data_IF_492956612273
#
_entry.id   IF_492956612273
#
_cell.length_a   1.000
_cell.length_b   1.000
_cell.length_c   1.000
_cell.angle_alpha   90.00
_cell.angle_beta   90.00
_cell.angle_gamma   90.00
#
_symmetry.space_group_name_H-M   'P 1'
#
loop_
_entity.id
_entity.type
_entity.pdbx_description
1 polymer ?
#
# COMPACT_ATOMS: atom_id res chain seq x y z
N UNK A 1 -22.00 15.67 9.94
CA UNK A 1 -21.14 15.35 8.46
C UNK A 1 -20.94 14.00 8.53
N UNK A 2 -21.59 13.57 7.20
CA UNK A 2 -21.61 12.42 7.12
C UNK A 2 -20.10 11.45 6.90
N UNK A 3 -20.64 9.94 7.66
CA UNK A 3 -19.47 9.22 8.12
C UNK A 3 -19.21 8.48 7.09
N UNK A 4 -18.24 7.26 6.89
CA UNK A 4 -18.09 6.09 5.97
C UNK A 4 -17.09 5.31 6.47
N UNK A 5 -17.49 4.05 6.50
CA UNK A 5 -16.15 3.29 6.89
C UNK A 5 -15.79 2.21 6.02
N UNK A 6 -14.66 1.97 6.18
CA UNK A 6 -13.65 1.06 4.74
C UNK A 6 -13.69 -0.31 5.56
N UNK A 7 -14.00 -1.10 4.54
CA UNK A 7 -13.70 -2.67 5.29
C UNK A 7 -13.26 -3.16 3.77
N UNK A 8 -12.06 -4.31 4.21
CA UNK A 8 -11.16 -4.57 3.40
C UNK A 8 -11.23 -6.18 3.24
N UNK A 9 -11.04 -6.70 2.44
CA UNK A 9 -10.80 -8.37 2.11
C UNK A 9 -9.76 -8.71 1.46
N UNK A 10 -8.15 -8.71 1.87
CA UNK A 10 -7.43 -8.70 0.63
C UNK A 10 -6.43 -10.80 1.09
N UNK A 11 -6.75 -11.22 -0.19
CA UNK A 11 -5.87 -12.41 -0.73
C UNK A 11 -4.98 -12.52 -1.54
N UNK A 12 -4.21 -13.41 -1.51
CA UNK A 12 -2.86 -13.56 -2.82
C UNK A 12 -2.84 -15.18 -3.17
N UNK A 13 -2.70 -15.25 -4.47
CA UNK A 13 -3.16 -16.53 -5.04
C UNK A 13 -1.57 -17.26 -5.30
N UNK A 14 -1.32 -18.14 -4.18
CA UNK A 14 -0.03 -18.36 -4.34
C UNK A 14 0.00 -19.78 -6.04
N UNK A 15 -1.01 -20.34 -6.26
CA UNK A 15 -1.68 -20.83 -7.42
C UNK A 15 -2.40 -20.69 -8.13
N UNK A 16 -2.70 -20.24 -9.39
CA UNK A 16 -3.77 -19.88 -9.99
C UNK A 16 -5.22 -21.09 -9.11
N UNK A 17 -5.92 -20.25 -8.96
CA UNK A 17 -7.45 -21.05 -8.43
C UNK A 17 -7.48 -21.55 -7.12
N UNK A 18 -6.49 -20.67 -6.20
CA UNK A 18 -6.11 -21.05 -4.35
C UNK A 18 -5.71 -19.72 -3.91
N UNK A 19 -6.20 -18.76 -3.80
CA UNK A 19 -6.94 -17.25 -3.17
C UNK A 19 -6.25 -17.90 -1.39
N UNK A 20 -5.33 -17.09 -1.20
CA UNK A 20 -5.01 -17.12 0.48
C UNK A 20 -5.36 -15.97 1.03
N UNK A 21 -5.75 -16.27 2.31
CA UNK A 21 -5.58 -14.83 3.09
C UNK A 21 -4.35 -14.32 3.56
N UNK A 22 -4.19 -12.57 3.20
CA UNK A 22 -3.42 -11.83 3.57
C UNK A 22 -3.67 -11.67 4.76
N UNK A 23 -3.45 -12.15 6.00
CA UNK A 23 -3.39 -12.24 7.14
C UNK A 23 -2.43 -11.52 7.80
N UNK A 24 -2.68 -10.69 8.75
CA UNK A 24 -1.32 -10.31 9.78
C UNK A 24 -0.89 -8.94 9.12
N UNK A 25 -1.66 -8.25 8.26
CA UNK A 25 -0.68 -7.63 7.27
C UNK A 25 -1.71 -6.33 7.89
N UNK A 26 -0.33 -4.97 7.75
CA UNK A 26 -0.82 -3.48 7.95
C UNK A 26 -1.00 -2.87 6.61
N UNK A 27 -2.19 -1.96 7.07
CA UNK A 27 -2.77 -1.34 5.99
C UNK A 27 -3.22 -0.02 6.33
N UNK A 28 -2.80 0.93 5.59
CA UNK A 28 -2.77 2.34 6.00
C UNK A 28 -4.03 2.87 5.19
N UNK A 29 -5.00 3.64 5.92
CA UNK A 29 -5.78 4.66 4.66
C UNK A 29 -4.97 6.30 4.99
N UNK A 30 -4.79 6.52 3.61
CA UNK A 30 -3.93 7.94 3.51
C UNK A 30 -5.16 8.93 2.49
N UNK A 31 -4.37 10.43 2.86
CA UNK A 31 -5.24 11.30 2.13
C UNK A 31 -4.96 11.53 0.66
N UNK A 32 -3.80 10.65 0.08
CA UNK A 32 -3.60 10.88 -0.76
C UNK A 32 -3.03 9.76 -1.44
N UNK A 33 -2.31 9.78 -2.73
CA UNK A 33 -1.77 8.21 -3.38
C UNK A 33 -0.39 8.46 -3.10
N UNK A 34 0.36 7.07 -2.35
CA UNK A 34 1.95 7.18 -2.65
C UNK A 34 2.72 7.90 -3.34
N UNK A 35 2.41 7.75 -4.91
CA UNK A 35 3.00 8.26 -5.55
C UNK A 35 2.85 9.74 -5.45
N UNK A 36 2.06 10.43 -5.48
CA UNK A 36 1.72 12.02 -4.91
C UNK A 36 2.51 12.70 -3.69
N UNK A 37 2.43 11.76 -2.74
CA UNK A 37 2.99 12.04 -1.50
C UNK A 37 4.34 11.98 -1.60
N UNK A 38 4.57 11.15 -2.42
CA UNK A 38 6.13 11.17 -2.53
C UNK A 38 6.93 11.76 -3.46
N UNK A 39 6.02 12.21 -4.84
CA UNK A 39 6.81 12.82 -5.84
C UNK A 39 7.00 14.25 -5.24
N UNK A 40 5.75 14.69 -4.23
CA UNK A 40 5.96 15.93 -3.84
C UNK A 40 6.66 16.82 -2.58
N UNK A 41 7.21 15.51 -2.05
CA UNK A 41 8.15 15.34 -0.96
C UNK A 41 9.49 15.23 -1.76
N UNK A 42 9.21 15.09 -3.40
CA UNK A 42 11.04 14.66 -3.94
C UNK A 42 11.71 13.97 -3.43
N UNK A 43 11.09 12.80 -2.63
CA UNK A 43 11.76 11.38 -2.46
C UNK A 43 12.36 10.53 -4.00
N UNK A 44 13.32 10.66 -4.33
CA UNK A 44 13.86 9.69 -5.45
C UNK A 44 13.88 8.22 -5.27
N UNK A 45 13.68 7.65 -6.23
CA UNK A 45 14.55 5.79 -6.33
C UNK A 45 15.30 5.80 -6.78
N UNK A 46 16.75 5.09 -6.49
CA UNK A 46 17.70 4.95 -7.77
C UNK A 46 17.82 3.99 -8.84
N UNK A 47 18.04 4.81 -9.92
CA UNK A 47 17.64 4.35 -11.19
C UNK A 47 18.79 2.68 -11.44
N UNK A 48 18.78 1.90 -12.84
CA UNK A 48 19.94 1.05 -12.76
C UNK A 48 20.97 1.67 -13.68
N UNK A 49 21.04 3.01 -13.78
CA UNK A 49 22.09 3.68 -14.05
C UNK A 49 22.53 4.41 -13.02
N UNK A 50 22.15 3.69 -11.61
CA UNK A 50 22.99 4.26 -10.06
C UNK A 50 22.69 5.41 -9.68
N UNK A 51 21.77 5.83 -10.89
CA UNK A 51 21.69 7.90 -10.51
C UNK A 51 19.82 7.82 -9.78
N UNK A 52 20.08 8.72 -8.61
CA UNK A 52 19.04 9.09 -8.07
C UNK A 52 18.00 10.09 -8.81
N UNK A 53 16.73 9.42 -9.12
CA UNK A 53 15.41 10.07 -10.03
C UNK A 53 14.21 10.43 -9.33
N UNK A 54 13.23 10.72 -9.30
CA UNK A 54 11.50 10.58 -9.41
C UNK A 54 11.58 9.63 -10.81
N UNK A 55 10.66 8.94 -9.47
CA UNK A 55 9.82 7.74 -10.34
C UNK A 55 9.14 7.98 -11.29
N UNK A 56 8.91 7.60 -12.15
CA UNK A 56 8.28 7.50 -13.49
C UNK A 56 6.80 7.64 -13.66
N UNK A 57 6.76 6.30 -12.38
CA UNK A 57 5.36 5.44 -12.58
C UNK A 57 5.08 5.89 -11.08
N UNK A 58 3.36 5.59 -11.01
CA UNK A 58 2.89 5.36 -9.68
C UNK A 58 3.16 4.16 -9.40
N UNK A 59 3.56 3.23 -10.14
CA UNK A 59 4.19 1.71 -9.83
C UNK A 59 5.53 1.47 -9.36
N UNK A 60 6.25 2.02 -9.86
CA UNK A 60 7.52 2.42 -9.43
C UNK A 60 7.91 2.98 -8.25
N UNK A 61 7.31 3.71 -7.65
CA UNK A 61 7.49 3.48 -6.13
C UNK A 61 6.78 2.66 -5.71
N UNK A 62 5.18 1.87 -5.69
CA UNK A 62 4.94 0.88 -4.74
C UNK A 62 6.20 -0.20 -5.05
N UNK A 63 6.41 -0.72 -6.17
CA UNK A 63 7.87 -1.77 -6.05
C UNK A 63 9.10 -1.20 -5.19
N UNK A 64 9.31 -0.26 -5.56
CA UNK A 64 10.68 0.49 -4.44
C UNK A 64 10.43 0.36 -3.01
N UNK A 65 8.89 0.81 -2.61
CA UNK A 65 8.10 0.91 -1.45
C UNK A 65 8.01 -0.83 -0.97
N UNK A 66 7.37 -1.86 -1.23
CA UNK A 66 7.82 -2.70 -1.42
C UNK A 66 8.82 -3.96 -1.33
N UNK A 67 9.40 -3.33 -2.03
CA UNK A 67 11.45 -4.00 -1.36
C UNK A 67 11.69 -3.35 -0.35
N UNK A 68 11.67 -2.26 -0.11
CA UNK A 68 11.67 -1.54 1.19
C UNK A 68 11.05 -2.20 2.62
N UNK A 69 9.68 -2.30 2.38
CA UNK A 69 8.87 -3.05 3.66
C UNK A 69 9.81 -4.36 3.50
N UNK A 70 9.80 -4.88 2.74
CA UNK A 70 10.16 -6.63 2.37
C UNK A 70 12.20 -6.20 3.02
N UNK A 71 13.35 -5.66 2.95
CA UNK A 71 14.08 -5.73 2.86
C UNK A 71 15.17 -4.78 3.25
N UNK A 72 14.33 -4.33 4.29
CA UNK A 72 14.58 -3.06 5.42
C UNK A 72 16.67 -2.70 5.84
N UNK A 73 17.21 -3.83 5.82
CA UNK A 73 18.36 -3.75 5.81
C UNK A 73 19.17 -3.49 4.32
N UNK A 74 18.93 -3.55 3.21
CA UNK A 74 19.40 -3.77 1.80
C UNK A 74 19.80 -2.00 1.53
N UNK A 75 20.87 -1.63 1.21
CA UNK A 75 21.02 -0.23 0.88
C UNK A 75 20.82 -0.38 -0.58
N UNK A 76 20.66 0.48 -1.38
CA UNK A 76 20.08 1.74 -1.07
C UNK A 76 18.54 1.83 -0.93
N UNK A 77 17.99 0.80 -0.73
CA UNK A 77 16.30 0.01 -0.84
C UNK A 77 15.64 0.62 0.55
N UNK A 78 17.12 0.30 2.13
CA UNK A 78 16.44 0.95 3.59
C UNK A 78 16.20 2.20 3.58
N UNK A 79 16.95 3.00 2.97
CA UNK A 79 17.16 4.63 2.78
C UNK A 79 15.66 5.17 2.43
N UNK A 80 15.33 4.53 1.07
CA UNK A 80 14.19 5.06 0.64
C UNK A 80 12.98 4.37 1.47
N UNK A 81 12.87 3.50 1.82
CA UNK A 81 11.99 2.55 2.70
C UNK A 81 11.71 4.05 3.97
N UNK A 82 12.66 3.63 4.82
CA UNK A 82 13.11 4.83 6.41
C UNK A 82 12.31 6.73 5.38
N UNK A 83 12.86 6.96 4.27
CA UNK A 83 12.41 8.43 4.45
C UNK A 83 10.55 8.67 3.88
N UNK A 84 10.65 7.35 2.58
CA UNK A 84 9.19 7.51 2.46
C UNK A 84 8.35 6.93 3.26
N UNK A 85 8.76 6.23 4.58
CA UNK A 85 7.48 5.96 5.11
C UNK A 85 7.38 7.85 6.25
N UNK A 86 8.19 8.16 6.62
CA UNK A 86 8.91 9.50 7.18
C UNK A 86 7.89 10.42 6.08
N UNK A 87 8.01 10.36 5.38
CA UNK A 87 6.86 11.04 4.16
C UNK A 87 5.47 10.95 4.54
N UNK A 88 5.08 9.44 4.55
CA UNK A 88 4.01 8.96 4.28
C UNK A 88 3.67 9.29 5.55
N UNK A 89 3.98 9.42 6.79
CA UNK A 89 3.58 9.39 8.14
C UNK A 89 2.32 10.72 8.25
N UNK A 90 2.51 11.49 8.29
CA UNK A 90 1.86 13.05 8.12
C UNK A 90 0.50 12.73 7.10
N UNK A 91 0.69 11.64 6.46
CA UNK A 91 -0.80 11.46 5.30
C UNK A 91 -1.70 10.23 6.14
N UNK A 92 -0.78 9.36 6.76
CA UNK A 92 -1.71 8.20 7.25
C UNK A 92 -2.96 8.67 8.36
N UNK A 93 -4.14 8.75 7.64
CA UNK A 93 -4.87 9.06 8.83
C UNK A 93 -5.60 7.45 10.05
N UNK A 94 -5.42 6.46 9.02
CA UNK A 94 -5.90 5.33 10.13
C UNK A 94 -4.42 4.10 9.38
N UNK A 95 -4.65 3.17 10.80
CA UNK A 95 -3.73 2.22 10.40
C UNK A 95 -4.64 0.95 10.87
N UNK A 96 -4.68 -0.45 9.76
CA UNK A 96 -5.41 -1.07 10.94
C UNK A 96 -4.51 -2.59 10.42
N UNK A 97 -4.72 -3.65 10.95
CA UNK A 97 -4.45 -4.87 10.79
C UNK A 97 -5.12 -6.02 10.33
N UNK A 98 -4.91 -6.61 9.23
CA UNK A 98 -5.76 -7.96 8.87
C UNK A 98 -5.67 -9.16 10.12
N UNK A 99 -7.13 -9.50 10.12
CA UNK A 99 -7.16 -10.72 10.69
C UNK A 99 -6.74 -12.00 9.93
N UNK A 100 -6.83 -13.20 10.84
CA UNK A 100 -6.73 -14.24 9.59
C UNK A 100 -7.22 -14.75 8.70
N UNK A 101 -8.26 -13.78 8.48
CA UNK A 101 -9.24 -14.31 7.12
C UNK A 101 -9.08 -12.78 5.86
N UNK A 102 -7.93 -12.36 6.72
CA UNK A 102 -7.39 -11.37 5.56
C UNK A 102 -8.60 -10.13 5.88
N UNK A 103 -9.29 -10.08 6.46
CA UNK A 103 -9.91 -8.86 6.30
C UNK A 103 -9.42 -7.93 7.66
N UNK A 104 -10.02 -6.55 7.09
CA UNK A 104 -10.09 -5.66 8.32
C UNK A 104 -11.28 -4.19 7.92
N UNK A 105 -11.18 -3.75 9.36
CA UNK A 105 -12.08 -2.58 9.26
C UNK A 105 -11.49 -1.48 10.09
N UNK A 106 -11.81 -0.37 8.65
CA UNK A 106 -11.23 0.92 9.26
C UNK A 106 -12.41 1.56 10.09
N UNK A 107 -12.03 2.63 11.12
CA UNK A 107 -13.00 3.57 11.94
C UNK A 107 -13.61 4.01 11.08
N UNK A 108 -14.85 4.83 11.51
CA UNK A 108 -15.76 5.65 10.31
C UNK A 108 -14.61 7.39 10.21
N UNK A 109 -14.90 7.43 9.47
CA UNK A 109 -13.77 9.03 8.65
C UNK A 109 -14.77 9.48 7.81
N UNK A 110 -14.78 10.93 7.53
CA UNK A 110 -15.45 11.54 6.95
C UNK A 110 -16.03 11.25 5.15
N UNK A 111 -16.97 11.25 5.04
CA UNK A 111 -16.91 11.01 3.42
C UNK A 111 -15.92 11.69 2.71
N UNK A 112 -15.38 11.04 1.28
CA UNK A 112 -14.01 11.58 1.04
C UNK A 112 -13.30 10.72 -0.14
N UNK A 113 -12.27 11.19 -0.75
CA UNK A 113 -11.96 10.31 -1.62
C UNK A 113 -10.35 10.11 -0.95
N UNK A 114 -9.94 9.22 -0.31
CA UNK A 114 -8.89 8.53 0.11
C UNK A 114 -8.07 7.37 -0.67
N UNK A 115 -6.77 6.80 -0.20
CA UNK A 115 -5.93 5.60 -0.56
C UNK A 115 -5.85 4.36 0.31
N UNK A 116 -5.85 3.74 -0.15
CA UNK A 116 -5.44 2.33 1.13
C UNK A 116 -3.78 2.10 0.65
N UNK A 117 -3.29 2.03 1.21
CA UNK A 117 -1.61 1.38 0.89
C UNK A 117 -1.51 0.16 1.68
N UNK A 118 -1.01 -0.95 1.38
CA UNK A 118 -0.82 -2.23 1.83
C UNK A 118 0.63 -3.06 1.34
N UNK A 119 1.55 -3.28 2.02
CA UNK A 119 2.16 -4.30 1.21
C UNK A 119 1.87 -5.93 2.23
N UNK A 120 2.44 -7.03 1.11
CA UNK A 120 2.52 -8.23 2.03
C UNK A 120 3.32 -8.87 0.82
N UNK A 121 3.88 -10.36 1.85
CA UNK A 121 5.00 -10.45 1.32
C UNK A 121 4.38 -11.75 0.95
N UNK A 122 4.89 -12.50 -0.84
CA UNK A 122 4.01 -13.74 -1.44
C UNK A 122 5.15 -14.67 -1.29
N UNK A 123 5.04 -15.92 -1.52
CA UNK A 123 6.11 -16.95 -1.41
C UNK A 123 7.49 -16.34 -2.59
N UNK A 124 7.32 -15.66 -3.70
CA UNK A 124 8.06 -15.16 -4.80
C UNK A 124 8.55 -14.20 -4.32
N UNK A 125 7.90 -13.20 -3.68
CA UNK A 125 8.31 -11.49 -3.82
C UNK A 125 6.93 -11.27 -2.44
N UNK A 126 6.27 -10.27 -3.54
CA UNK A 126 5.60 -9.03 -2.38
C UNK A 126 4.25 -8.79 -3.26
N UNK A 127 3.24 -8.14 -3.26
CA UNK A 127 1.86 -7.68 -3.51
C UNK A 127 1.82 -5.79 -3.19
N UNK A 128 2.10 -5.97 -3.98
CA UNK A 128 1.39 -3.78 -2.93
C UNK A 128 0.80 -3.52 -3.42
N UNK A 129 -1.19 -2.46 -2.81
CA UNK A 129 -2.04 -2.13 -2.85
C UNK A 129 -1.43 -0.44 -2.74
N UNK A 130 -2.17 -0.06 -4.32
CA UNK A 130 -2.54 1.42 -3.22
C UNK A 130 -3.38 2.16 -4.57
N UNK A 131 -4.82 1.66 -3.50
CA UNK A 131 -6.34 1.41 -4.21
C UNK A 131 -6.49 3.40 -3.83
N UNK A 132 -7.25 3.96 -5.22
CA UNK A 132 -8.29 4.91 -4.44
C UNK A 132 -9.49 4.43 -3.96
N UNK A 133 -9.91 4.79 -2.78
CA UNK A 133 -11.14 4.59 -2.09
C UNK A 133 -11.99 5.63 -1.67
N UNK A 134 -13.02 5.55 -2.74
CA UNK A 134 -13.78 6.75 -3.16
C UNK A 134 -14.92 6.26 -1.71
N UNK A 135 -14.62 6.81 -0.51
CA UNK A 135 -15.93 6.46 0.64
C UNK A 135 -17.11 7.33 0.63
N UNK A 136 -18.11 7.19 -0.59
CA UNK A 136 -19.38 8.13 -0.48
C UNK A 136 -20.52 7.42 -0.15
N UNK A 137 -20.77 6.12 0.38
CA UNK A 137 -21.59 5.57 1.06
C UNK A 137 -21.45 4.96 2.60
N UNK A 138 -22.22 4.85 3.75
CA UNK A 138 -21.91 4.79 4.55
C UNK A 138 -20.81 3.46 4.91
N UNK A 139 -20.58 2.36 4.24
CA UNK A 139 -19.56 1.81 4.32
C UNK A 139 -19.77 1.02 2.98
N UNK A 140 -18.04 1.33 2.76
CA UNK A 140 -17.48 0.91 1.32
C UNK A 140 -16.78 -0.40 1.38
N UNK A 141 -16.61 -1.37 0.40
CA UNK A 141 -15.89 -2.80 0.77
C UNK A 141 -14.50 -2.78 -0.05
N UNK A 142 -13.45 -2.97 -0.22
CA UNK A 142 -12.31 -3.71 -1.17
C UNK A 142 -12.47 -4.74 -1.15
N UNK A 143 -12.27 -5.41 -2.56
CA UNK A 143 -11.41 -6.88 -2.53
C UNK A 143 -10.06 -6.44 -2.90
N UNK A 144 -8.87 -6.50 -2.09
CA UNK A 144 -7.47 -6.99 -2.26
C UNK A 144 -7.35 -8.02 -2.95
N UNK A 145 -6.84 -7.95 -4.37
CA UNK A 145 -6.04 -9.44 -4.88
C UNK A 145 -5.35 -9.13 -5.81
N UNK A 146 -4.67 -9.90 -6.55
CA UNK A 146 -3.50 -10.16 -7.58
C UNK A 146 -4.18 -9.11 -8.85
N UNK A 147 -4.95 -8.57 -8.88
CA UNK A 147 -5.35 -8.31 -10.49
C UNK A 147 -5.46 -6.86 -10.12
N UNK A 148 -5.45 -5.93 -8.72
CA UNK A 148 -5.21 -4.61 -8.13
C UNK A 148 -4.09 -4.35 -7.54
N UNK A 149 -3.10 -5.54 -7.59
CA UNK A 149 -1.88 -5.16 -6.69
C UNK A 149 -0.83 -5.24 -7.80
N UNK A 150 0.26 -4.58 -7.44
CA UNK A 150 2.06 -4.21 -7.97
C UNK A 150 2.48 -5.27 -7.67
N UNK A 151 2.41 -6.71 -8.11
CA UNK A 151 3.01 -8.21 -7.90
C UNK A 151 4.52 -8.15 -8.37
N UNK A 152 5.09 -8.16 -7.48
CA UNK A 152 6.72 -8.73 -7.67
C UNK A 152 7.15 -10.07 -7.30
N UNK A 153 7.65 -10.74 -8.13
CA UNK A 153 7.95 -11.98 -8.29
C UNK A 153 9.50 -12.67 -8.11
#
# INVERSE_FOLDING_TARGET
MAQSVLNIRATVSLKPGYPQPVARTTFYLVDDSLASILKSAGVTIRGRDGKDKLAQTEDDYAIWFGFGANNLRMLPIGDFYSKAMATLQPHILQTVISDFDGKARFAPVKVGAYYLLGVARTPKGFAVWQLKASLDAASVSLVLDERNAVVVQ
#
